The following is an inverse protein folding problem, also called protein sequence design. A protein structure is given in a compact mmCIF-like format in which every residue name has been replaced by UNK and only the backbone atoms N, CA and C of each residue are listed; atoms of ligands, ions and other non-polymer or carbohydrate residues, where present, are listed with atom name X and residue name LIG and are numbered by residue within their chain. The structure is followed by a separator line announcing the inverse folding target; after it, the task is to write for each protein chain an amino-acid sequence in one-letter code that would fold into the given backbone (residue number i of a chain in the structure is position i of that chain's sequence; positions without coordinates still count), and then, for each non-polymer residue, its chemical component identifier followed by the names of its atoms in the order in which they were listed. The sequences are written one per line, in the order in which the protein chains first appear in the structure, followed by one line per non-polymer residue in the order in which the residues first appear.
data_IF_262642321301
#
_entry.id   IF_262642321301
#
_cell.length_a   1.000
_cell.length_b   1.000
_cell.length_c   1.000
_cell.angle_alpha   90.00
_cell.angle_beta   90.00
_cell.angle_gamma   90.00
#
_symmetry.space_group_name_H-M   'P 1'
#
loop_
_entity.id
_entity.type
_entity.pdbx_description
1 polymer ?
#
# COMPACT_ATOMS: atom_id res chain seq x y z
N UNK A 1 1.79 -8.80 9.24
CA UNK A 1 2.60 -7.91 10.28
C UNK A 1 1.85 -7.12 10.85
N UNK A 2 0.98 -6.09 10.30
CA UNK A 2 0.06 -5.71 10.91
C UNK A 2 0.70 -4.15 11.66
N UNK A 3 1.87 -3.50 11.21
CA UNK A 3 2.33 -2.49 11.40
C UNK A 3 1.58 -1.10 11.04
N UNK A 4 0.73 -1.34 10.31
CA UNK A 4 -0.06 0.08 9.58
C UNK A 4 -0.90 0.57 10.81
N UNK A 5 -1.39 -0.61 11.74
CA UNK A 5 -2.84 -0.69 12.63
C UNK A 5 -2.54 0.40 14.11
N UNK A 6 -1.25 -0.02 14.12
CA UNK A 6 -1.25 0.77 15.87
C UNK A 6 -1.07 1.96 15.86
N UNK A 7 -0.71 3.19 14.89
CA UNK A 7 -1.46 4.18 14.66
C UNK A 7 -2.04 5.09 14.79
N UNK A 8 -3.25 4.14 14.16
CA UNK A 8 -4.62 4.33 14.06
C UNK A 8 -5.45 4.19 14.97
N UNK A 9 -5.33 3.19 16.22
CA UNK A 9 -5.46 2.82 17.64
C UNK A 9 -5.45 3.36 18.41
N UNK A 10 -4.50 4.16 17.97
CA UNK A 10 -3.99 5.04 19.05
C UNK A 10 -4.69 6.53 18.93
N UNK A 11 -4.69 7.05 17.20
CA UNK A 11 -5.22 8.26 17.18
C UNK A 11 -7.02 8.22 17.15
N UNK A 12 -7.42 6.98 17.29
CA UNK A 12 -9.08 6.41 17.34
C UNK A 12 -8.84 6.66 19.06
N UNK A 13 -8.22 6.25 19.94
CA UNK A 13 -8.22 6.40 21.16
C UNK A 13 -8.16 7.92 21.81
N UNK A 14 -7.57 8.88 20.79
CA UNK A 14 -7.29 9.90 21.67
C UNK A 14 -8.71 10.71 21.13
N UNK A 15 -9.19 10.29 20.10
CA UNK A 15 -10.55 11.18 19.77
C UNK A 15 -11.45 10.90 20.78
N UNK A 16 -11.66 9.07 21.25
CA UNK A 16 -12.63 8.58 21.39
C UNK A 16 -12.60 8.78 23.25
N UNK A 17 -11.51 9.57 23.55
CA UNK A 17 -11.18 10.43 25.28
C UNK A 17 -12.65 11.28 25.48
N UNK A 18 -13.23 12.14 24.52
CA UNK A 18 -14.26 12.99 24.49
C UNK A 18 -15.63 12.32 25.06
N UNK A 19 -15.87 10.96 24.58
CA UNK A 19 -17.22 10.44 24.60
C UNK A 19 -17.20 9.63 25.96
N UNK A 20 -18.28 9.53 26.00
CA UNK A 20 -18.73 8.42 27.33
C UNK A 20 -18.53 6.98 27.26
N UNK A 21 -18.43 6.39 26.02
CA UNK A 21 -18.31 5.33 26.08
C UNK A 21 -17.32 4.49 25.07
N UNK A 22 -16.77 3.62 25.24
CA UNK A 22 -16.14 2.96 24.68
C UNK A 22 -15.96 2.87 22.94
N UNK A 23 -14.94 3.03 21.90
CA UNK A 23 -15.48 2.97 20.61
C UNK A 23 -15.36 1.23 20.40
N UNK A 24 -15.96 0.76 19.83
CA UNK A 24 -15.91 -0.87 19.09
C UNK A 24 -14.91 -0.34 17.96
N UNK A 25 -13.72 -0.89 18.07
CA UNK A 25 -13.06 -1.08 16.32
C UNK A 25 -12.82 -2.50 16.12
N UNK A 26 -13.02 -2.76 15.04
CA UNK A 26 -12.94 -4.10 14.56
C UNK A 26 -12.02 -4.41 13.35
N UNK A 27 -10.65 -4.90 13.18
CA UNK A 27 -10.21 -5.13 11.71
C UNK A 27 -9.96 -6.57 11.14
N UNK A 28 -10.64 -6.72 10.05
CA UNK A 28 -10.44 -7.92 9.38
C UNK A 28 -9.37 -8.14 8.25
N UNK A 29 -8.52 -8.86 8.42
CA UNK A 29 -7.08 -9.09 8.02
C UNK A 29 -6.89 -10.33 6.74
N UNK A 30 -6.04 -9.71 6.33
CA UNK A 30 -6.34 -11.17 5.05
C UNK A 30 -4.59 -11.35 4.81
N UNK A 31 -4.19 -12.87 4.91
CA UNK A 31 -2.83 -13.31 5.04
C UNK A 31 -2.46 -14.82 4.26
N UNK A 32 -1.67 -14.80 3.69
CA UNK A 32 -1.27 -16.00 2.95
C UNK A 32 -0.90 -16.93 3.87
N UNK A 33 -1.04 -17.01 5.12
CA UNK A 33 -0.76 -17.88 6.26
C UNK A 33 -0.97 -17.45 7.41
N UNK A 34 -1.78 -18.83 7.81
CA UNK A 34 -2.11 -18.92 9.10
C UNK A 34 -1.12 -18.29 10.41
N UNK A 35 0.10 -18.63 10.40
CA UNK A 35 0.87 -18.21 11.68
C UNK A 35 0.91 -16.50 11.87
N UNK A 36 0.79 -16.15 9.96
CA UNK A 36 0.67 -14.08 9.84
C UNK A 36 -0.40 -14.11 10.29
N UNK A 37 -1.65 -14.30 10.79
CA UNK A 37 -2.57 -14.02 11.22
C UNK A 37 -2.74 -14.39 12.62
N UNK A 38 -2.04 -15.29 12.97
CA UNK A 38 -2.03 -15.21 14.86
C UNK A 38 -1.02 -14.45 15.43
N UNK A 39 0.43 -14.22 14.72
CA UNK A 39 0.96 -13.12 14.85
C UNK A 39 0.46 -11.60 14.87
N UNK A 40 -0.03 -11.19 13.92
CA UNK A 40 -0.91 -10.04 13.37
C UNK A 40 -1.47 -9.95 14.96
N UNK A 41 -2.93 -10.98 14.93
CA UNK A 41 -3.64 -11.11 15.89
C UNK A 41 -3.39 -10.60 17.71
N UNK A 42 -2.56 -11.39 17.64
CA UNK A 42 -1.56 -11.05 19.10
C UNK A 42 -0.90 -9.78 19.36
N UNK A 43 -0.09 -9.40 18.44
CA UNK A 43 0.60 -8.35 18.31
C UNK A 43 -0.52 -7.07 18.78
N UNK A 44 -1.75 -6.89 17.27
CA UNK A 44 -2.60 -5.78 17.68
C UNK A 44 -3.42 -5.96 18.82
N UNK A 45 -4.41 -6.90 19.21
CA UNK A 45 -4.72 -7.47 20.62
C UNK A 45 -3.89 -6.82 21.87
N UNK A 46 -3.07 -7.35 22.02
CA UNK A 46 -1.52 -6.98 22.82
C UNK A 46 -1.48 -5.12 22.99
N UNK A 47 -1.55 -4.59 21.72
CA UNK A 47 -1.28 -3.17 21.78
C UNK A 47 -2.57 -2.45 22.28
N UNK A 48 -3.53 -3.28 21.84
CA UNK A 48 -4.83 -2.67 22.08
C UNK A 48 -5.54 -2.59 23.54
N UNK A 49 -4.71 -3.38 24.16
CA UNK A 49 -5.16 -3.23 25.49
C UNK A 49 -4.60 -2.52 26.42
N UNK A 50 -3.61 -1.42 25.87
CA UNK A 50 -3.72 -0.59 26.12
C UNK A 50 -4.34 0.65 26.71
N UNK A 51 -5.28 0.63 25.87
CA UNK A 51 -6.83 1.69 25.36
C UNK A 51 -7.91 1.27 26.51
N UNK A 52 -7.82 1.42 27.65
CA UNK A 52 -9.32 1.59 27.90
C UNK A 52 -10.63 1.93 27.03
N UNK A 53 -10.44 2.66 26.69
CA UNK A 53 -11.57 3.33 25.83
C UNK A 53 -12.03 2.58 24.62
N UNK A 54 -11.16 1.51 23.96
CA UNK A 54 -11.24 1.18 23.09
C UNK A 54 -11.49 -0.69 23.26
N UNK A 55 -13.09 -1.00 22.44
CA UNK A 55 -12.75 -2.36 22.66
C UNK A 55 -12.66 -3.40 20.90
N UNK A 56 -11.69 -3.14 20.78
CA UNK A 56 -10.71 -4.03 19.98
C UNK A 56 -11.10 -5.59 19.61
N UNK A 57 -11.68 -5.72 18.38
CA UNK A 57 -11.57 -7.30 17.50
C UNK A 57 -10.33 -7.68 16.81
N UNK A 58 -10.14 -8.39 17.06
CA UNK A 58 -9.68 -9.01 15.29
C UNK A 58 -9.92 -10.19 14.68
N UNK A 59 -9.95 -10.18 13.01
CA UNK A 59 -10.83 -11.38 12.25
C UNK A 59 -9.70 -11.88 11.59
N UNK A 60 -8.82 -12.68 11.30
CA UNK A 60 -7.95 -13.73 10.30
C UNK A 60 -8.64 -14.09 9.44
N UNK A 61 -8.40 -13.98 8.27
CA UNK A 61 -9.10 -14.72 7.19
C UNK A 61 -7.94 -15.14 5.77
N UNK A 62 -7.79 -16.42 5.59
CA UNK A 62 -7.27 -16.98 4.20
C UNK A 62 -7.25 -15.83 3.18
N UNK A 63 -6.00 -16.04 2.74
CA UNK A 63 -6.02 -14.71 1.26
C UNK A 63 -7.01 -15.92 -0.13
N UNK A 64 -7.74 -15.07 -0.47
CA UNK A 64 -8.25 -16.44 -1.61
C UNK A 64 -9.80 -17.06 -0.54
N UNK A 65 -10.22 -16.67 0.30
CA UNK A 65 -11.06 -16.96 1.01
C UNK A 65 -11.98 -15.88 0.17
N UNK A 66 -13.26 -16.52 -0.15
CA UNK A 66 -14.56 -15.51 -0.49
C UNK A 66 -14.74 -14.31 0.18
N UNK A 67 -14.46 -13.15 -0.35
CA UNK A 67 -14.44 -11.61 0.36
C UNK A 67 -16.15 -11.83 0.45
N UNK A 68 -17.21 -12.28 -0.29
CA UNK A 68 -18.80 -12.08 -0.03
C UNK A 68 -19.06 -12.67 1.13
N UNK A 69 -17.81 -13.74 2.01
CA UNK A 69 -18.36 -14.14 3.57
C UNK A 69 -18.10 -12.70 4.74
N UNK A 70 -17.61 -11.61 4.17
CA UNK A 70 -17.60 -10.23 5.08
C UNK A 70 -18.97 -9.88 5.27
N UNK A 71 -19.62 -10.01 6.26
CA UNK A 71 -20.78 -9.73 6.88
C UNK A 71 -20.60 -8.02 7.81
N UNK A 72 -21.27 -7.14 7.15
CA UNK A 72 -21.37 -6.00 7.96
C UNK A 72 -22.01 -6.41 8.75
N UNK A 73 -21.51 -6.17 9.92
CA UNK A 73 -22.70 -4.92 11.31
C UNK A 73 -23.59 -4.00 11.09
N UNK A 74 -24.82 -4.40 11.87
CA UNK A 74 -25.21 -3.17 12.02
C UNK A 74 -24.96 -2.31 12.77
N UNK A 75 -25.04 -0.42 11.74
CA UNK A 75 -24.61 0.56 12.81
C UNK A 75 -22.97 0.59 12.31
N UNK A 76 -22.06 -0.19 11.63
CA UNK A 76 -20.95 -0.17 11.56
C UNK A 76 -20.71 0.94 10.35
N UNK A 77 -18.97 1.87 10.29
CA UNK A 77 -18.80 2.68 9.30
C UNK A 77 -17.96 1.29 8.74
N UNK A 78 -17.50 1.13 7.76
CA UNK A 78 -16.46 0.28 6.79
C UNK A 78 -15.19 1.25 6.03
N UNK A 79 -14.33 0.83 6.52
CA UNK A 79 -13.02 1.43 5.30
C UNK A 79 -11.78 0.12 5.26
N UNK A 80 -11.98 0.56 3.58
CA UNK A 80 -11.19 -1.06 3.26
C UNK A 80 -9.85 -0.71 2.74
N UNK A 81 -8.63 -1.57 2.90
CA UNK A 81 -7.55 -0.85 2.46
C UNK A 81 -6.76 -1.54 1.86
N UNK A 82 -6.21 -1.55 0.52
CA UNK A 82 -6.25 -2.54 -0.60
C UNK A 82 -4.31 -2.33 -0.48
N UNK A 83 -3.33 -2.22 -0.44
CA UNK A 83 -1.98 -2.59 -0.11
C UNK A 83 -1.77 -3.60 -0.84
N UNK A 84 -1.27 -3.08 -2.29
CA UNK A 84 -0.21 -3.92 -3.25
C UNK A 84 -1.05 -5.20 -3.48
N UNK A 85 -2.54 -5.25 -3.48
CA UNK A 85 -3.46 -6.40 -3.42
C UNK A 85 -3.91 -6.28 -5.14
N UNK A 86 -4.36 -5.50 -5.27
CA UNK A 86 -4.70 -5.81 -6.79
C UNK A 86 -3.75 -5.87 -7.65
N UNK A 87 -2.25 -5.31 -7.74
CA UNK A 87 -1.86 -5.87 -8.57
C UNK A 87 -0.82 -6.97 -8.37
N UNK A 88 -0.82 -8.12 -7.23
CA UNK A 88 -0.73 -9.22 -7.21
C UNK A 88 -2.00 -10.73 -7.24
N UNK A 89 -3.09 -9.72 -7.90
CA UNK A 89 -4.07 -10.71 -8.46
C UNK A 89 -3.52 -10.88 -10.23
N UNK A 90 -3.52 -12.18 -10.49
CA UNK A 90 -3.04 -12.88 -11.63
C UNK A 90 -4.06 -12.40 -12.55
N UNK A 91 -5.14 -11.94 -12.84
CA UNK A 91 -6.23 -12.01 -13.78
C UNK A 91 -6.89 -10.10 -13.55
N UNK A 92 -7.37 -10.04 -14.54
CA UNK A 92 -8.29 -8.56 -15.01
C UNK A 92 -9.72 -8.91 -14.36
N UNK A 93 -9.81 -10.50 -14.71
CA UNK A 93 -11.18 -10.56 -13.94
C UNK A 93 -11.74 -10.30 -12.32
N UNK A 94 -10.55 -11.39 -11.56
CA UNK A 94 -10.12 -11.59 -10.30
C UNK A 94 -10.16 -10.01 -9.98
N UNK A 95 -9.52 -8.76 -10.68
CA UNK A 95 -9.38 -7.54 -10.53
C UNK A 95 -10.65 -6.90 -10.18
N UNK A 96 -11.65 -7.13 -11.28
CA UNK A 96 -13.09 -6.22 -11.25
C UNK A 96 -13.86 -7.11 -10.18
N UNK A 97 -13.97 -8.52 -9.66
CA UNK A 97 -15.14 -9.49 -8.67
C UNK A 97 -14.36 -8.77 -7.56
N UNK A 98 -13.03 -8.43 -7.24
CA UNK A 98 -12.66 -8.04 -5.96
C UNK A 98 -13.79 -6.60 -6.02
N UNK A 99 -13.56 -5.78 -6.93
CA UNK A 99 -13.72 -4.29 -7.15
C UNK A 99 -15.31 -4.68 -6.87
N UNK A 100 -16.05 -5.18 -7.66
CA UNK A 100 -17.44 -5.55 -7.16
C UNK A 100 -17.80 -5.98 -6.03
N UNK A 101 -17.10 -6.94 -5.06
CA UNK A 101 -17.29 -7.16 -3.68
C UNK A 101 -16.99 -6.38 -2.73
N UNK A 102 -15.95 -5.27 -3.03
CA UNK A 102 -15.27 -4.23 -2.31
C UNK A 102 -16.46 -3.30 -2.51
N UNK A 103 -17.17 -2.40 -3.56
CA UNK A 103 -18.70 -2.14 -3.61
C UNK A 103 -19.72 -2.39 -3.01
N UNK A 104 -19.70 -3.58 -2.89
CA UNK A 104 -21.19 -4.25 -2.19
C UNK A 104 -21.37 -4.10 -0.97
N UNK A 105 -20.30 -4.07 -0.06
CA UNK A 105 -19.66 -3.59 1.21
C UNK A 105 -19.90 -2.57 1.59
N UNK A 106 -20.81 -1.94 0.63
CA UNK A 106 -20.74 -0.15 1.30
C UNK A 106 -19.85 0.55 1.90
N UNK A 107 -18.43 0.41 1.77
CA UNK A 107 -17.52 1.47 2.08
C UNK A 107 -17.48 2.75 2.07
N UNK A 108 -17.29 3.75 3.52
CA UNK A 108 -17.15 4.91 3.94
C UNK A 108 -16.27 5.55 2.91
N UNK A 109 -14.78 4.31 3.15
CA UNK A 109 -13.79 4.81 2.12
C UNK A 109 -13.36 3.49 1.91
N UNK A 110 -12.54 3.72 0.55
CA UNK A 110 -11.75 2.83 0.17
C UNK A 110 -10.24 3.55 -0.14
N UNK A 111 -8.70 2.94 0.47
CA UNK A 111 -8.07 3.26 0.66
C UNK A 111 -7.13 2.58 -0.79
N UNK A 112 -6.76 2.54 -1.65
CA UNK A 112 -5.58 1.87 -2.71
C UNK A 112 -4.12 2.33 -2.88
N UNK A 113 -3.69 1.64 -2.38
CA UNK A 113 -1.90 1.75 -2.47
C UNK A 113 -1.39 0.84 -3.66
N UNK A 114 -0.83 1.32 -4.52
CA UNK A 114 -0.17 0.55 -6.00
C UNK A 114 1.29 0.61 -6.09
N UNK A 115 1.94 0.16 -6.54
CA UNK A 115 2.98 0.32 -7.18
C UNK A 115 2.89 1.26 -8.94
N UNK A 116 3.30 2.52 -8.84
CA UNK A 116 2.90 3.23 -9.48
C UNK A 116 4.12 2.42 -11.03
N UNK A 117 3.90 2.36 -12.26
CA UNK A 117 4.09 1.64 -13.22
C UNK A 117 4.04 2.76 -14.52
N UNK A 118 5.02 2.53 -15.43
CA UNK A 118 5.21 3.50 -16.32
C UNK A 118 4.20 3.04 -17.65
N UNK A 119 3.62 3.81 -18.49
CA UNK A 119 2.46 3.80 -19.58
C UNK A 119 3.06 2.41 -20.18
N UNK A 120 1.93 1.71 -19.85
CA UNK A 120 1.62 0.47 -21.05
C UNK A 120 1.40 0.74 -22.32
N UNK A 121 2.85 1.06 -22.58
CA UNK A 121 3.13 0.94 -24.34
C UNK A 121 3.23 -0.06 -25.11
N UNK A 122 2.61 -0.63 -25.99
CA UNK A 122 2.41 -1.16 -26.64
C UNK A 122 3.54 -1.98 -27.36
N UNK A 123 4.44 -3.00 -27.06
CA UNK A 123 6.02 -3.14 -27.60
C UNK A 123 6.77 -3.75 -26.32
N UNK A 124 7.44 -4.54 -26.57
CA UNK A 124 8.24 -5.83 -25.38
C UNK A 124 9.34 -4.92 -25.13
N UNK A 125 10.03 -4.23 -26.00
CA UNK A 125 11.30 -3.23 -26.03
C UNK A 125 10.79 -2.00 -25.06
N UNK A 126 9.55 -1.34 -25.30
CA UNK A 126 9.13 -0.12 -24.46
C UNK A 126 9.25 -0.63 -22.83
N UNK A 127 8.51 -1.72 -22.73
CA UNK A 127 7.79 -2.05 -21.04
C UNK A 127 9.44 -2.79 -20.69
N UNK A 128 10.06 -3.34 -21.37
CA UNK A 128 11.64 -3.53 -20.70
C UNK A 128 11.60 -2.45 -20.15
N UNK A 129 12.47 -1.76 -21.21
CA UNK A 129 13.07 -0.18 -21.04
C UNK A 129 12.67 0.29 -19.60
N UNK A 130 11.29 0.41 -19.57
CA UNK A 130 10.59 1.14 -18.69
C UNK A 130 10.43 0.31 -17.14
N UNK A 131 10.33 -0.93 -17.27
CA UNK A 131 10.84 -2.10 -15.93
C UNK A 131 12.54 -1.56 -15.83
N UNK A 132 13.28 -1.31 -16.37
CA UNK A 132 15.21 -1.35 -16.18
C UNK A 132 14.96 0.04 -15.60
N UNK A 133 14.62 1.14 -15.73
CA UNK A 133 14.27 2.67 -15.35
C UNK A 133 13.86 2.45 -13.61
N UNK A 134 12.69 1.64 -13.42
CA UNK A 134 11.76 1.32 -12.17
C UNK A 134 13.03 0.50 -11.36
N UNK A 135 13.56 -0.50 -11.71
CA UNK A 135 14.53 -1.27 -11.05
C UNK A 135 15.92 -0.62 -10.80
N UNK A 136 15.97 0.07 -11.62
CA UNK A 136 17.46 0.70 -11.33
C UNK A 136 17.39 1.72 -10.09
N UNK A 137 16.29 2.93 -10.00
CA UNK A 137 15.96 3.65 -9.30
C UNK A 137 15.70 2.68 -7.81
N UNK A 138 15.03 1.51 -7.51
CA UNK A 138 15.15 0.36 -6.60
C UNK A 138 16.53 -0.10 -6.23
N UNK A 139 16.91 -0.42 -6.61
CA UNK A 139 18.78 -0.52 -6.60
C UNK A 139 19.53 1.11 -6.08
N UNK A 140 19.65 1.83 -6.92
CA UNK A 140 19.87 3.57 -6.64
C UNK A 140 19.71 3.52 -5.05
N UNK A 141 18.26 3.54 -4.85
CA UNK A 141 17.59 3.98 -3.16
C UNK A 141 18.14 2.76 -1.91
N UNK A 142 18.25 1.69 -2.73
CA UNK A 142 19.08 0.96 -1.98
C UNK A 142 20.15 1.40 -1.59
N UNK A 143 21.37 1.09 -2.39
CA UNK A 143 22.81 1.56 -2.09
C UNK A 143 22.55 2.35 -1.78
N UNK A 144 21.95 4.44 -1.44
CA UNK A 144 21.95 5.54 -0.94
C UNK A 144 21.32 4.66 0.55
N UNK A 145 20.79 4.34 0.89
CA UNK A 145 20.14 4.27 2.12
C UNK A 145 20.54 2.77 3.33
N UNK A 146 21.48 1.80 2.50
CA UNK A 146 22.24 0.71 3.02
C UNK A 146 23.48 0.31 2.74
N UNK A 147 24.34 -0.08 3.50
CA UNK A 147 25.75 -0.76 3.43
C UNK A 147 26.10 -1.58 2.08
N UNK A 148 26.85 -1.72 1.49
CA UNK A 148 27.20 -2.46 0.43
C UNK A 148 27.19 -4.31 0.78
N UNK A 149 27.54 -4.28 2.19
CA UNK A 149 27.83 -5.50 2.94
C UNK A 149 26.23 -5.66 3.78
N UNK A 150 25.53 -5.25 4.03
CA UNK A 150 24.03 -5.34 4.13
C UNK A 150 23.42 -6.72 4.27
N UNK A 151 23.42 -8.00 5.01
CA UNK A 151 22.37 -8.59 4.31
C UNK A 151 21.10 -8.47 4.22
N UNK A 152 20.70 -7.71 4.82
CA UNK A 152 19.27 -7.02 4.46
C UNK A 152 18.99 -6.60 2.94
N UNK A 153 20.14 -6.00 2.54
CA UNK A 153 20.33 -5.16 1.11
C UNK A 153 20.15 -6.49 0.03
N UNK A 154 21.11 -7.42 0.24
CA UNK A 154 21.20 -8.69 -0.75
C UNK A 154 20.35 -9.00 -0.19
N UNK A 155 19.38 -9.59 0.82
CA UNK A 155 18.33 -10.15 0.88
C UNK A 155 17.43 -9.38 -0.21
N UNK A 156 16.90 -8.35 -0.14
CA UNK A 156 15.83 -7.38 -0.81
C UNK A 156 16.25 -7.50 -2.47
N UNK A 157 17.74 -7.45 -2.67
CA UNK A 157 18.25 -7.19 -4.03
C UNK A 157 17.94 -8.78 -4.67
N UNK A 158 18.47 -9.68 -4.26
CA UNK A 158 18.52 -10.66 -4.44
C UNK A 158 16.94 -11.97 -4.42
N UNK A 159 16.04 -11.63 -3.39
CA UNK A 159 15.16 -12.59 -3.33
C UNK A 159 13.83 -11.70 -3.37
N UNK A 160 14.02 -10.49 -3.64
CA UNK A 160 12.50 -9.77 -4.00
C UNK A 160 12.91 -9.38 -5.20
N UNK A 161 13.71 -8.38 -5.35
CA UNK A 161 13.94 -7.41 -6.99
C UNK A 161 14.38 -8.59 -8.17
N UNK A 162 15.08 -9.14 -8.30
CA UNK A 162 16.15 -10.03 -8.68
C UNK A 162 14.63 -11.29 -9.29
N UNK A 163 13.78 -12.17 -8.60
CA UNK A 163 13.09 -12.40 -8.53
C UNK A 163 11.76 -12.12 -9.56
N UNK A 164 11.42 -10.57 -9.35
CA UNK A 164 10.54 -10.24 -10.05
C UNK A 164 11.24 -9.71 -10.95
N UNK A 165 12.19 -9.05 -11.30
CA UNK A 165 13.31 -9.10 -12.26
C UNK A 165 13.10 -10.28 -13.38
N UNK A 166 13.57 -11.39 -13.13
CA UNK A 166 13.51 -12.77 -13.46
C UNK A 166 12.14 -13.12 -14.16
N UNK A 167 10.88 -13.04 -13.09
CA UNK A 167 10.00 -13.10 -13.92
C UNK A 167 9.11 -11.78 -15.35
N UNK A 168 9.83 -10.80 -15.02
CA UNK A 168 9.54 -9.97 -16.10
C UNK A 168 10.46 -10.02 -17.68
N UNK A 169 11.76 -10.68 -17.21
CA UNK A 169 12.36 -11.17 -18.50
C UNK A 169 12.46 -12.74 -18.85
N UNK A 170 11.04 -13.13 -18.34
CA UNK A 170 10.98 -14.56 -18.69
C UNK A 170 9.39 -14.40 -19.31
N UNK A 171 9.36 -13.14 -19.84
CA UNK A 171 7.75 -12.36 -20.22
C UNK A 171 7.46 -12.94 -21.64
N UNK A 172 8.80 -12.74 -22.42
CA UNK A 172 8.43 -13.14 -24.24
C UNK A 172 7.59 -13.71 -24.33
N UNK A 173 6.43 -14.62 -23.68
CA UNK A 173 5.08 -15.54 -24.27
C UNK A 173 4.02 -15.55 -23.44
N UNK A 174 3.75 -14.57 -22.30
CA UNK A 174 2.46 -14.58 -21.75
C UNK A 174 1.58 -12.88 -21.81
N UNK A 175 0.83 -12.85 -22.21
CA UNK A 175 0.24 -11.37 -22.06
C UNK A 175 -0.62 -11.01 -20.64
N UNK A 176 -0.74 -11.73 -19.97
CA UNK A 176 -1.33 -11.40 -18.64
C UNK A 176 -0.80 -10.66 -17.63
N UNK A 177 0.62 -10.13 -17.81
CA UNK A 177 1.30 -9.14 -15.97
C UNK A 177 1.40 -7.83 -16.66
N UNK A 178 0.77 -7.17 -17.53
CA UNK A 178 0.26 -5.55 -18.19
C UNK A 178 -0.09 -5.20 -16.73
N UNK A 179 -0.51 -6.27 -15.63
CA UNK A 179 -1.40 -5.31 -14.58
C UNK A 179 -0.63 -5.19 -13.09
N UNK A 180 0.65 -5.73 -13.23
CA UNK A 180 1.47 -5.41 -12.18
C UNK A 180 1.51 -4.10 -11.89
N UNK A 181 1.88 -3.61 -12.72
CA UNK A 181 2.46 -2.24 -13.14
C UNK A 181 1.67 -1.00 -13.45
N UNK A 182 0.42 -0.83 -13.39
CA UNK A 182 -0.60 0.51 -13.75
C UNK A 182 -0.10 1.67 -13.53
N UNK A 183 -0.31 2.68 -14.71
CA UNK A 183 -0.27 3.97 -14.59
C UNK A 183 -1.35 4.15 -13.30
N UNK A 184 -1.09 5.70 -12.50
CA UNK A 184 -2.32 5.76 -11.32
C UNK A 184 -3.98 6.00 -12.23
N UNK A 185 -3.58 6.64 -13.36
CA UNK A 185 -4.77 6.47 -14.47
C UNK A 185 -5.56 5.39 -14.54
N UNK A 186 -5.03 4.84 -14.54
CA UNK A 186 -5.43 2.84 -14.92
C UNK A 186 -5.94 2.57 -13.36
N UNK A 187 -5.36 3.09 -12.81
CA UNK A 187 -6.11 2.08 -11.23
C UNK A 187 -7.15 2.79 -11.18
N UNK A 188 -7.10 4.22 -11.16
CA UNK A 188 -8.72 5.41 -11.25
C UNK A 188 -9.78 5.01 -12.00
N UNK A 189 -9.22 5.00 -12.98
CA UNK A 189 -10.26 4.67 -14.09
C UNK A 189 -11.10 2.87 -13.91
N UNK A 190 -10.26 2.36 -13.40
CA UNK A 190 -10.84 0.81 -12.60
C UNK A 190 -12.01 0.82 -11.58
N UNK A 191 -11.21 1.83 -10.34
CA UNK A 191 -11.69 1.94 -9.54
C UNK A 191 -13.39 2.55 -10.03
N UNK A 192 -13.07 3.98 -10.79
CA UNK A 192 -14.64 4.79 -11.44
C UNK A 192 -15.54 3.57 -11.67
N UNK A 193 -14.64 2.42 -12.87
CA UNK A 193 -16.13 1.91 -13.59
C UNK A 193 -16.56 0.90 -12.55
N UNK A 194 -16.24 0.72 -11.28
CA UNK A 194 -17.00 0.26 -10.10
C UNK A 194 -17.92 1.05 -9.22
N UNK A 195 -18.56 2.15 -9.40
CA UNK A 195 -18.68 2.95 -8.90
C UNK A 195 -17.86 3.78 -7.76
N UNK A 196 -17.00 3.62 -7.71
CA UNK A 196 -15.88 4.82 -6.41
C UNK A 196 -16.01 6.35 -7.40
N UNK A 197 -15.74 7.16 -6.54
CA UNK A 197 -14.97 8.07 -6.90
C UNK A 197 -13.77 9.19 -6.06
N UNK A 198 -12.76 9.44 -6.67
CA UNK A 198 -11.95 10.14 -6.05
C UNK A 198 -12.13 11.31 -5.00
N UNK A 199 -11.48 11.29 -4.14
CA UNK A 199 -11.66 12.52 -2.88
C UNK A 199 -10.56 13.10 -2.72
N UNK A 200 -10.13 13.84 -2.67
CA UNK A 200 -9.13 14.96 -2.62
C UNK A 200 -8.81 14.69 -0.86
N UNK A 201 -6.99 14.61 -0.89
CA UNK A 201 -6.83 14.12 0.27
C UNK A 201 -6.52 15.35 1.04
N UNK A 202 -6.57 15.01 2.78
CA UNK A 202 -6.02 16.47 3.56
C UNK A 202 -4.79 16.96 3.32
N UNK A 203 -4.57 18.25 3.71
CA UNK A 203 -3.00 18.78 3.47
C UNK A 203 -2.34 18.28 4.16
N UNK A 204 -2.96 17.83 5.68
CA UNK A 204 -2.08 16.62 6.69
C UNK A 204 -2.24 15.88 6.16
N UNK A 205 -2.28 14.52 5.33
CA UNK A 205 -1.67 13.97 4.31
C UNK A 205 -0.43 14.20 3.96
N UNK A 206 -0.07 14.71 3.02
CA UNK A 206 0.65 15.38 2.43
C UNK A 206 1.96 16.05 2.99
N UNK A 207 1.47 16.45 4.34
CA UNK A 207 2.56 17.21 5.27
C UNK A 207 3.36 16.08 6.27
N UNK A 208 2.20 14.82 6.62
CA UNK A 208 2.65 13.74 7.32
C UNK A 208 3.47 12.88 6.44
N UNK A 209 3.59 13.14 5.38
CA UNK A 209 4.07 11.77 4.33
C UNK A 209 5.47 12.40 4.16
N UNK A 210 5.40 14.29 3.49
CA UNK A 210 6.54 14.34 3.82
C UNK A 210 7.60 14.44 4.92
N UNK A 211 6.88 14.72 6.12
CA UNK A 211 7.23 14.79 7.45
C UNK A 211 8.03 13.01 7.72
N UNK A 212 7.42 12.24 7.05
CA UNK A 212 8.16 11.17 7.57
C UNK A 212 9.38 10.67 6.82
N UNK A 213 9.12 11.02 5.22
CA UNK A 213 10.43 10.87 4.63
C UNK A 213 11.68 11.79 5.39
N UNK A 214 11.38 13.11 6.08
CA UNK A 214 12.20 14.30 6.52
C UNK A 214 12.86 13.05 7.73
N UNK A 215 11.78 12.34 8.54
CA UNK A 215 12.24 11.40 9.69
C UNK A 215 13.07 10.46 9.34
N UNK A 216 12.51 9.87 8.31
CA UNK A 216 13.75 8.56 7.65
C UNK A 216 15.15 8.61 7.22
N UNK A 217 15.62 10.51 6.64
CA UNK A 217 17.01 11.02 6.65
C UNK A 217 18.12 10.89 7.28
N UNK A 218 17.31 10.15 8.65
CA UNK A 218 17.82 10.27 9.98
C UNK A 218 18.90 8.45 9.94
N UNK A 219 18.23 7.85 8.82
CA UNK A 219 19.12 6.33 8.44
C UNK A 219 19.82 6.74 7.00
N UNK A 220 18.99 7.45 5.90
CA UNK A 220 20.08 7.56 4.66
C UNK A 220 20.16 8.65 4.55
N UNK A 221 21.72 9.38 4.57
CA UNK A 221 22.05 10.34 4.58
C UNK A 221 21.86 11.18 3.51
N UNK A 222 21.33 11.07 2.32
CA UNK A 222 21.11 11.55 1.17
C UNK A 222 19.56 12.05 1.27
N UNK A 223 18.52 11.60 2.31
CA UNK A 223 17.40 12.37 2.16
C UNK A 223 17.67 14.08 2.47
N UNK A 224 17.62 14.67 1.37
CA UNK A 224 17.50 16.08 1.32
C UNK A 224 16.12 16.52 1.21
N UNK A 225 15.24 16.42 2.30
CA UNK A 225 13.59 17.24 2.40
C UNK A 225 13.54 18.12 1.32
N UNK A 226 13.31 18.90 0.52
CA UNK A 226 13.03 20.02 -0.14
C UNK A 226 13.73 21.17 0.20
N UNK A 227 14.82 21.13 0.04
CA UNK A 227 16.27 22.57 -0.61
C UNK A 227 16.33 22.31 -2.27
N UNK A 228 15.55 23.30 -2.74
CA UNK A 228 15.70 23.54 -3.81
C UNK A 228 17.09 23.84 -4.53
N UNK A 229 17.93 22.36 -4.27
CA UNK A 229 19.44 22.60 -5.06
C UNK A 229 20.04 20.99 -4.62
N UNK A 230 19.25 20.36 -3.81
CA UNK A 230 19.50 18.64 -3.38
C UNK A 230 18.84 17.74 -4.30
N UNK A 231 19.62 16.79 -5.46
CA UNK A 231 19.23 16.62 -6.50
C UNK A 231 18.80 14.81 -6.30
N UNK A 232 18.81 14.77 -5.23
CA UNK A 232 18.56 13.01 -4.39
C UNK A 232 17.24 12.90 -3.46
N UNK A 233 17.34 11.38 -3.46
CA UNK A 233 16.09 10.96 -2.17
C UNK A 233 14.95 11.05 -3.25
N UNK A 234 13.62 10.31 -2.09
CA UNK A 234 12.23 10.35 -2.01
C UNK A 234 11.82 11.61 -2.49
N UNK A 235 10.49 11.63 -3.08
CA UNK A 235 10.15 12.92 -3.30
C UNK A 235 8.82 12.55 -2.91
N UNK A 236 7.77 13.42 -2.41
CA UNK A 236 6.24 12.98 -2.44
C UNK A 236 5.80 14.24 -3.43
N UNK A 237 4.49 13.61 -4.33
CA UNK A 237 4.05 14.05 -5.15
C UNK A 237 2.64 14.43 -5.45
N UNK A 238 1.79 15.39 -5.01
CA UNK A 238 0.47 15.54 -5.23
C UNK A 238 0.14 15.00 -6.68
N UNK A 239 -1.08 14.28 -7.10
CA UNK A 239 -1.49 13.91 -8.34
C UNK A 239 -2.83 13.90 -7.99
N UNK A 240 -3.05 14.31 -9.53
CA UNK A 240 -4.83 14.09 -9.34
C UNK A 240 -5.49 15.26 -9.60
N UNK A 241 -5.49 16.70 -9.21
CA UNK A 241 -5.97 17.44 -8.09
C UNK A 241 -6.01 16.94 -6.65
N UNK A 242 -4.90 16.28 -5.93
CA UNK A 242 -5.01 16.46 -4.65
C UNK A 242 -5.65 14.84 -4.67
N UNK A 243 -6.32 14.12 -5.36
CA UNK A 243 -7.17 13.09 -4.98
C UNK A 243 -5.93 12.06 -4.80
N UNK A 244 -4.56 11.96 -4.92
CA UNK A 244 -3.99 10.88 -4.55
C UNK A 244 -2.80 11.62 -4.80
N UNK A 245 -1.85 10.43 -4.02
CA UNK A 245 0.26 11.12 -3.44
C UNK A 245 0.86 9.97 -4.34
N UNK A 246 1.67 10.36 -5.01
CA UNK A 246 2.93 9.50 -5.14
C UNK A 246 4.13 9.68 -4.78
N UNK A 247 5.20 8.53 -4.39
CA UNK A 247 6.65 8.69 -3.78
C UNK A 247 7.42 8.31 -5.15
N UNK A 248 8.43 9.03 -5.45
CA UNK A 248 9.20 8.55 -6.45
C UNK A 248 11.03 8.78 -5.67
N UNK A 249 11.59 8.43 -6.46
CA UNK A 249 13.33 8.17 -6.39
C UNK A 249 13.75 8.95 -7.23
N UNK A 250 14.35 9.93 -7.00
CA UNK A 250 15.35 11.06 -7.89
C UNK A 250 14.60 11.27 -9.11
N UNK A 251 13.72 11.83 -9.07
CA UNK A 251 12.68 12.97 -10.07
C UNK A 251 12.09 12.31 -10.96
#
# INVERSE_FOLDING_TARGET
HGFQWPSLIQSLSEKATASNHPLSFRITGFAKTLEELIETENRLISFAESFENIIFEFHGCLRGSELMNLKRRENETVAINLVFYLSSLSDILKVSDTLTTVHSLNPSIVVLVEREGTQNRPGFISSYMDSLHYYAALFDSLNDCLPLESPERLSIEKNHLGMEIKEVVAWEKDERSYLRFGMMETWKKRMESHGFSGIRLSSKATIQAKLLLKMGSYYCPQFDGDSEGSAGGFRVYERDDGEAISMGWQG
#
